data_IF_210805265220
#
_entry.id   IF_210805265220
#
_cell.length_a   1.000
_cell.length_b   1.000
_cell.length_c   1.000
_cell.angle_alpha   90.00
_cell.angle_beta   90.00
_cell.angle_gamma   90.00
#
_symmetry.space_group_name_H-M   'P 1'
#
loop_
_entity.id
_entity.type
_entity.pdbx_description
1 polymer ?
#
# COMPACT_ATOMS: atom_id res chain seq x y z
N UNK A 1 -43.21 30.23 -15.02
CA UNK A 1 -42.65 29.61 -14.76
C UNK A 1 -41.15 30.10 -14.02
N UNK A 2 -41.04 31.48 -14.63
CA UNK A 2 -39.41 32.01 -14.58
C UNK A 2 -39.29 33.02 -13.79
N UNK A 3 -39.82 33.14 -12.47
CA UNK A 3 -39.60 33.69 -11.23
C UNK A 3 -38.94 33.68 -10.08
N UNK A 4 -38.48 32.33 -9.99
CA UNK A 4 -37.65 31.48 -8.76
C UNK A 4 -36.48 31.59 -9.28
N UNK A 5 -36.29 31.52 -10.66
CA UNK A 5 -34.35 31.18 -10.94
C UNK A 5 -33.41 32.40 -9.94
N UNK A 6 -34.20 33.36 -9.93
CA UNK A 6 -32.69 34.88 -9.53
C UNK A 6 -32.76 34.54 -8.01
N UNK A 7 -34.18 34.16 -7.07
CA UNK A 7 -33.73 33.58 -5.91
C UNK A 7 -33.05 32.40 -5.59
N UNK A 8 -32.93 31.63 -6.30
CA UNK A 8 -32.42 29.98 -6.23
C UNK A 8 -30.99 30.65 -6.41
N UNK A 9 -30.28 31.54 -7.55
CA UNK A 9 -29.31 31.90 -7.86
C UNK A 9 -28.51 32.97 -7.11
N UNK A 10 -29.02 34.05 -6.08
CA UNK A 10 -28.48 34.81 -5.24
C UNK A 10 -28.26 33.84 -3.95
N UNK A 11 -29.21 32.80 -3.32
CA UNK A 11 -29.32 32.46 -2.15
C UNK A 11 -27.81 30.95 -2.51
N UNK A 12 -27.37 30.59 -3.94
CA UNK A 12 -26.30 29.86 -3.67
C UNK A 12 -25.22 30.93 -4.21
N UNK A 13 -25.07 31.67 -4.77
CA UNK A 13 -24.11 33.04 -4.66
C UNK A 13 -23.80 33.71 -3.07
N UNK A 14 -24.61 33.70 -2.41
CA UNK A 14 -24.95 34.13 -0.91
C UNK A 14 -24.03 32.82 0.06
N UNK A 15 -24.46 31.40 -0.52
CA UNK A 15 -24.18 30.62 0.31
C UNK A 15 -22.63 30.45 -0.25
N UNK A 16 -21.98 30.53 -1.18
CA UNK A 16 -21.05 30.62 -1.90
C UNK A 16 -19.63 31.68 -0.99
N UNK A 17 -20.55 32.65 -1.28
CA UNK A 17 -19.83 33.76 -0.64
C UNK A 17 -19.17 33.70 0.98
N UNK A 18 -20.76 33.11 1.87
CA UNK A 18 -20.48 32.52 3.15
C UNK A 18 -19.31 31.54 3.16
N UNK A 19 -19.33 30.84 2.37
CA UNK A 19 -18.29 29.81 2.70
C UNK A 19 -17.03 30.22 2.34
N UNK A 20 -16.91 31.18 1.63
CA UNK A 20 -15.12 31.98 1.17
C UNK A 20 -15.09 32.34 2.28
N UNK A 21 -16.07 32.80 2.88
CA UNK A 21 -15.54 34.03 4.34
C UNK A 21 -14.98 33.47 5.27
N UNK A 22 -15.97 32.18 5.55
CA UNK A 22 -15.40 31.18 6.38
C UNK A 22 -14.33 30.43 6.31
N UNK A 23 -14.06 29.92 5.36
CA UNK A 23 -12.53 29.72 4.64
C UNK A 23 -11.74 30.38 5.51
N UNK A 24 -11.74 32.05 4.59
CA UNK A 24 -10.68 33.05 4.46
C UNK A 24 -10.83 33.22 6.16
N UNK A 25 -11.24 32.78 7.23
CA UNK A 25 -11.02 32.75 8.55
C UNK A 25 -10.50 32.07 9.27
N UNK A 26 -10.08 30.91 8.62
CA UNK A 26 -9.35 29.41 9.26
C UNK A 26 -8.23 29.44 8.96
N UNK A 27 -7.21 29.32 9.67
CA UNK A 27 -5.45 29.49 9.35
C UNK A 27 -5.18 27.87 8.74
N UNK A 28 -4.77 27.84 7.48
CA UNK A 28 -3.88 26.82 6.92
C UNK A 28 -2.51 26.91 7.02
N UNK A 29 -2.03 25.62 6.97
CA UNK A 29 -0.70 25.51 7.99
C UNK A 29 -0.58 24.65 6.27
N UNK A 30 0.58 24.56 5.47
CA UNK A 30 1.23 23.51 4.27
C UNK A 30 2.35 23.16 5.20
N UNK A 31 2.47 21.57 5.10
CA UNK A 31 3.57 20.82 5.25
C UNK A 31 4.75 21.30 4.05
N UNK A 32 6.16 21.59 4.11
CA UNK A 32 7.05 22.34 3.26
C UNK A 32 8.21 20.92 4.15
N UNK A 33 7.85 20.25 4.44
CA UNK A 33 8.97 19.21 5.04
C UNK A 33 9.68 18.69 3.83
N UNK A 34 10.69 18.81 3.81
CA UNK A 34 11.64 18.31 2.55
C UNK A 34 11.37 16.27 2.60
N UNK A 35 12.13 15.42 1.66
CA UNK A 35 12.06 14.38 2.13
C UNK A 35 13.68 14.19 3.00
N UNK A 36 13.61 13.08 3.73
CA UNK A 36 15.09 12.90 4.93
C UNK A 36 15.70 12.27 3.71
N UNK A 37 16.70 12.88 2.99
CA UNK A 37 17.88 12.05 2.27
C UNK A 37 19.02 12.31 3.27
N UNK A 38 19.94 11.34 3.57
CA UNK A 38 21.19 11.39 3.77
C UNK A 38 21.06 11.71 5.54
N UNK A 39 21.76 12.91 5.84
CA UNK A 39 22.25 12.74 7.37
C UNK A 39 21.55 14.30 7.72
N UNK A 40 21.03 14.85 6.41
CA UNK A 40 20.07 16.32 6.95
C UNK A 40 19.23 15.65 8.25
N UNK A 41 19.45 17.23 9.05
CA UNK A 41 18.64 17.06 10.12
C UNK A 41 16.87 16.52 9.86
N UNK A 42 16.77 15.67 10.71
CA UNK A 42 14.98 14.98 10.41
C UNK A 42 13.69 15.67 10.97
N UNK A 43 13.80 17.10 10.51
CA UNK A 43 13.00 18.01 11.36
C UNK A 43 12.07 18.09 10.66
N UNK A 44 10.23 18.27 11.03
CA UNK A 44 9.43 18.27 10.29
C UNK A 44 9.12 19.99 10.18
N UNK A 45 8.43 20.77 9.09
CA UNK A 45 8.81 22.14 8.51
C UNK A 45 7.43 22.17 8.07
N UNK A 46 6.58 23.22 8.69
CA UNK A 46 5.04 23.40 8.12
C UNK A 46 5.99 25.42 7.94
N UNK A 47 4.66 25.70 6.88
CA UNK A 47 4.77 26.94 6.56
C UNK A 47 3.54 27.54 7.02
N UNK A 48 2.75 28.67 8.01
CA UNK A 48 1.44 28.70 7.56
C UNK A 48 1.17 29.99 6.28
N UNK A 49 -0.08 30.24 5.86
CA UNK A 49 -0.64 30.71 4.49
C UNK A 49 -0.93 31.70 4.78
N UNK A 50 -0.95 32.59 4.00
CA UNK A 50 -1.31 34.27 4.26
C UNK A 50 -3.02 33.80 4.16
N UNK A 51 -3.19 34.75 5.57
CA UNK A 51 -4.62 34.90 5.94
C UNK A 51 -5.04 36.34 5.48
N UNK A 52 -5.89 35.92 4.90
CA UNK A 52 -6.61 37.74 4.22
C UNK A 52 -6.97 38.36 5.61
N UNK A 53 -7.31 38.20 6.83
CA UNK A 53 -7.33 38.69 7.66
C UNK A 53 -7.10 38.63 8.81
N UNK A 54 -5.58 38.34 9.39
CA UNK A 54 -4.88 37.94 10.59
C UNK A 54 -5.47 38.39 11.98
N UNK A 55 -6.28 39.36 11.89
CA UNK A 55 -6.82 40.21 13.23
C UNK A 55 -8.15 39.59 13.00
N UNK A 56 -8.08 38.65 14.21
CA UNK A 56 -9.28 37.99 14.29
C UNK A 56 -8.95 36.21 14.98
N UNK A 57 -7.43 35.39 14.65
CA UNK A 57 -7.11 34.66 15.07
C UNK A 57 -5.88 34.37 16.18
N UNK A 58 -6.01 34.23 16.73
CA UNK A 58 -5.05 33.72 17.74
C UNK A 58 -4.50 31.94 17.69
N UNK A 59 -3.45 31.73 17.08
CA UNK A 59 -2.26 30.60 17.61
C UNK A 59 -2.33 30.03 19.37
N UNK A 60 -2.99 29.07 19.52
CA UNK A 60 -2.89 28.47 20.63
C UNK A 60 -1.54 27.53 20.91
N UNK A 61 -1.10 26.28 19.52
CA UNK A 61 -0.03 25.62 19.17
C UNK A 61 -0.06 25.37 18.12
N UNK A 62 0.79 24.48 17.54
CA UNK A 62 0.38 23.88 16.30
C UNK A 62 1.71 22.41 16.79
N UNK A 63 0.73 21.51 16.01
CA UNK A 63 1.48 20.34 16.28
C UNK A 63 1.97 19.70 14.92
N UNK A 64 2.86 18.55 15.33
CA UNK A 64 2.58 18.10 13.65
C UNK A 64 2.49 16.20 14.46
N UNK A 65 1.20 15.53 13.72
CA UNK A 65 1.08 14.36 13.81
C UNK A 65 1.75 13.62 12.62
N UNK A 66 2.08 12.38 13.28
CA UNK A 66 3.00 11.50 11.90
C UNK A 66 3.23 10.29 12.43
N UNK A 67 3.40 9.67 11.43
CA UNK A 67 3.66 7.82 11.29
C UNK A 67 4.47 7.44 10.50
N UNK A 68 5.34 6.22 10.84
CA UNK A 68 5.95 5.68 9.69
C UNK A 68 5.26 4.62 9.04
N UNK A 69 5.70 4.46 7.75
CA UNK A 69 4.96 2.75 7.26
C UNK A 69 3.33 2.96 6.60
N UNK A 70 2.64 3.37 7.58
CA UNK A 70 1.32 4.21 7.21
C UNK A 70 0.68 5.03 7.69
N UNK A 71 -0.21 5.27 7.36
CA UNK A 71 -1.05 6.34 8.32
C UNK A 71 -2.22 5.47 9.18
N UNK A 72 -2.05 5.84 10.40
CA UNK A 72 -2.93 5.18 11.20
C UNK A 72 -4.14 6.09 11.67
N UNK A 73 -4.49 6.83 10.83
CA UNK A 73 -5.51 7.85 11.22
C UNK A 73 -4.65 8.72 12.63
N UNK A 74 -5.28 10.12 12.72
CA UNK A 74 -4.65 10.88 13.86
C UNK A 74 -4.61 10.82 15.30
N UNK A 75 -5.58 10.17 15.85
CA UNK A 75 -6.13 9.35 16.94
C UNK A 75 -4.92 8.48 17.24
N UNK A 76 -4.08 7.74 16.65
CA UNK A 76 -3.37 6.92 16.98
C UNK A 76 -1.62 7.30 16.44
N UNK A 77 -1.49 8.22 15.51
CA UNK A 77 -0.29 8.52 15.33
C UNK A 77 0.30 9.43 16.24
N UNK A 78 1.85 9.56 16.07
CA UNK A 78 2.66 10.24 17.12
C UNK A 78 1.85 11.49 16.88
N UNK A 79 2.27 12.32 18.03
CA UNK A 79 2.63 13.65 18.44
C UNK A 79 3.46 14.47 18.65
N UNK A 80 4.07 15.25 18.10
CA UNK A 80 5.09 16.76 18.98
C UNK A 80 4.49 17.91 18.48
N UNK A 81 4.77 18.95 19.46
CA UNK A 81 4.70 20.02 19.30
C UNK A 81 5.84 20.64 18.40
N UNK A 82 5.42 21.61 17.99
CA UNK A 82 6.12 22.45 17.00
C UNK A 82 6.39 23.85 17.78
N UNK A 83 8.12 24.47 17.75
CA UNK A 83 8.28 25.29 17.94
C UNK A 83 8.11 26.39 16.77
N UNK A 84 7.57 27.95 16.85
CA UNK A 84 7.58 28.62 15.93
C UNK A 84 9.40 29.35 15.81
N UNK A 85 10.12 29.28 14.42
CA UNK A 85 11.37 29.32 14.34
C UNK A 85 10.99 30.89 13.27
N UNK A 86 11.38 31.78 14.34
CA UNK A 86 11.21 33.45 13.52
C UNK A 86 12.31 33.66 12.49
N UNK A 87 13.31 32.99 12.23
CA UNK A 87 14.54 33.11 11.14
C UNK A 87 13.63 33.14 10.06
N UNK A 88 13.02 31.53 9.83
CA UNK A 88 12.31 31.15 8.35
C UNK A 88 11.60 31.00 8.51
N UNK A 89 10.52 31.95 9.21
CA UNK A 89 9.05 31.69 9.33
C UNK A 89 8.24 30.37 9.66
N UNK A 90 8.74 29.47 9.71
CA UNK A 90 8.24 28.19 9.94
C UNK A 90 8.02 27.74 11.13
N UNK A 91 6.88 26.99 10.91
CA UNK A 91 7.25 25.73 12.33
C UNK A 91 8.06 24.66 12.31
N UNK A 92 8.95 24.18 13.31
CA UNK A 92 9.39 23.06 13.25
C UNK A 92 9.20 22.04 13.89
N UNK A 93 9.14 20.89 14.08
CA UNK A 93 8.69 19.74 15.32
C UNK A 93 10.45 18.56 14.47
N UNK A 94 10.53 18.46 15.90
CA UNK A 94 11.95 17.74 15.96
C UNK A 94 10.87 16.04 16.19
N UNK A 95 10.59 15.07 15.88
CA UNK A 95 10.18 13.58 15.98
C UNK A 95 11.55 13.01 16.78
N UNK A 96 11.16 12.18 18.13
CA UNK A 96 11.68 11.74 18.21
C UNK A 96 12.57 10.92 17.97
N UNK A 97 14.23 10.87 18.08
CA UNK A 97 15.26 10.46 16.93
C UNK A 97 15.16 8.74 16.99
N UNK A 98 14.08 7.95 16.21
CA UNK A 98 14.35 6.83 16.19
C UNK A 98 15.02 6.43 14.65
N UNK A 99 16.54 6.01 14.46
CA UNK A 99 16.68 5.34 13.75
C UNK A 99 16.07 4.84 12.33
N UNK A 100 15.06 6.30 11.63
CA UNK A 100 14.40 5.44 10.30
C UNK A 100 15.22 4.77 9.25
N UNK A 101 14.80 3.60 9.04
CA UNK A 101 15.51 2.87 8.07
C UNK A 101 15.90 3.57 6.82
N UNK A 102 16.15 3.67 5.90
CA UNK A 102 16.42 3.78 4.98
C UNK A 102 15.04 2.96 3.82
N UNK A 103 14.54 3.96 2.70
CA UNK A 103 13.46 3.66 2.15
C UNK A 103 12.23 3.46 2.84
N UNK A 104 11.94 4.15 4.10
CA UNK A 104 10.73 4.32 4.98
C UNK A 104 9.57 5.55 4.16
N UNK A 105 8.27 5.81 4.29
CA UNK A 105 7.35 6.86 4.39
C UNK A 105 7.35 7.24 5.55
N UNK A 106 7.21 8.47 5.28
CA UNK A 106 6.97 9.45 6.96
C UNK A 106 5.74 10.11 6.14
N UNK A 107 4.47 9.79 6.94
CA UNK A 107 3.10 10.43 6.74
C UNK A 107 3.12 11.49 8.36
N UNK A 108 2.90 12.77 7.64
CA UNK A 108 2.72 14.08 8.55
C UNK A 108 1.42 14.68 8.06
N UNK A 109 0.61 14.82 8.97
CA UNK A 109 0.06 16.18 9.57
C UNK A 109 0.09 17.03 10.06
N UNK A 110 -0.50 18.53 9.77
CA UNK A 110 -0.31 19.91 10.97
C UNK A 110 -1.36 19.87 11.41
N UNK A 111 -1.29 20.06 12.20
CA UNK A 111 -2.83 20.60 13.31
C UNK A 111 -2.58 22.10 14.05
N UNK A 112 -3.56 22.95 13.86
CA UNK A 112 -3.64 24.35 14.04
C UNK A 112 -4.38 24.72 15.39
N UNK A 113 -4.06 24.65 16.67
CA UNK A 113 -5.16 24.75 17.92
C UNK A 113 -4.95 26.59 17.47
N UNK A 114 -6.17 27.16 17.21
CA UNK A 114 -6.32 28.19 17.39
C UNK A 114 -7.55 28.70 18.24
N UNK A 115 -7.69 29.93 18.59
CA UNK A 115 -9.02 30.61 18.71
C UNK A 115 -9.39 31.68 17.98
N UNK A 116 -10.65 32.04 17.80
CA UNK A 116 -11.20 33.25 17.15
C UNK A 116 -11.14 34.45 17.80
N UNK A 117 -10.84 35.66 17.80
CA UNK A 117 -11.19 37.04 18.96
C UNK A 117 -11.81 37.79 18.22
N UNK A 118 -13.11 37.02 18.54
CA UNK A 118 -14.62 37.67 18.46
C UNK A 118 -15.33 38.39 19.56
N UNK A 119 -15.75 39.32 19.50
CA UNK A 119 -16.01 39.85 20.45
C UNK A 119 -17.41 39.29 21.41
N UNK A 120 -18.32 38.62 20.84
CA UNK A 120 -19.06 37.96 21.05
C UNK A 120 -19.04 36.25 21.17
N UNK A 121 -18.19 35.55 21.02
CA UNK A 121 -17.32 34.06 20.31
C UNK A 121 -17.27 33.20 21.65
N UNK A 122 -17.97 32.07 22.18
CA UNK A 122 -17.06 31.63 23.49
C UNK A 122 -15.56 31.55 22.70
N UNK A 123 -14.38 31.52 23.92
CA UNK A 123 -13.21 31.12 23.82
C UNK A 123 -13.21 29.65 23.76
N UNK A 124 -13.71 28.92 22.74
CA UNK A 124 -13.38 27.76 22.53
C UNK A 124 -11.83 27.91 21.26
N UNK A 125 -11.13 26.40 21.91
CA UNK A 125 -9.87 26.31 20.99
C UNK A 125 -10.94 25.23 19.72
N UNK A 126 -10.40 25.47 18.50
CA UNK A 126 -10.57 24.69 17.35
C UNK A 126 -9.25 24.47 16.67
N UNK A 127 -9.50 23.59 15.56
CA UNK A 127 -8.51 22.73 15.74
C UNK A 127 -8.49 22.77 13.41
N UNK A 128 -7.51 23.31 13.25
CA UNK A 128 -7.69 23.14 11.63
C UNK A 128 -6.29 21.99 11.45
N UNK A 129 -6.58 21.88 10.55
CA UNK A 129 -6.07 20.27 9.78
C UNK A 129 -5.44 20.31 8.30
N UNK A 130 -3.88 20.03 8.14
CA UNK A 130 -3.30 20.50 6.65
C UNK A 130 -4.14 18.69 6.00
N UNK A 131 -3.58 19.13 4.75
CA UNK A 131 -3.97 17.75 4.03
C UNK A 131 -2.74 16.40 4.25
N UNK A 132 -2.77 15.07 4.81
CA UNK A 132 -1.22 14.48 4.78
C UNK A 132 -0.42 15.13 3.37
N UNK A 133 0.70 14.60 4.44
CA UNK A 133 1.68 14.87 3.41
C UNK A 133 2.77 13.55 3.16
N UNK A 134 2.93 12.80 2.26
CA UNK A 134 4.16 11.91 2.15
C UNK A 134 5.16 12.51 2.30
N UNK A 135 6.17 11.89 3.23
CA UNK A 135 7.73 11.99 2.85
C UNK A 135 8.56 10.73 2.68
N UNK A 136 10.28 10.48 1.42
CA UNK A 136 10.62 9.46 1.50
C UNK A 136 11.70 9.89 2.31
N UNK A 137 12.21 8.84 3.34
CA UNK A 137 13.32 8.99 4.32
C UNK A 137 14.72 7.91 3.43
N UNK A 138 15.32 8.48 3.48
CA UNK A 138 17.00 7.67 3.44
C UNK A 138 17.54 7.31 1.68
N UNK A 139 16.27 7.92 0.64
CA UNK A 139 16.56 7.64 -0.68
C UNK A 139 16.00 8.56 -1.33
N UNK A 140 16.33 9.51 -2.32
CA UNK A 140 16.36 9.98 -3.60
C UNK A 140 15.17 9.39 -4.21
N UNK A 141 14.34 9.90 -4.90
CA UNK A 141 13.62 9.45 -5.87
C UNK A 141 14.07 8.50 -7.41
N UNK A 142 15.13 9.16 -7.74
CA UNK A 142 16.43 8.55 -8.68
C UNK A 142 16.88 7.08 -7.98
N UNK A 143 17.19 7.34 -6.83
CA UNK A 143 17.50 6.06 -5.95
C UNK A 143 16.56 4.66 -6.21
N UNK A 144 15.07 5.12 -5.79
CA UNK A 144 13.91 3.93 -5.93
C UNK A 144 14.00 4.17 -7.31
N UNK A 145 13.73 5.02 -8.52
CA UNK A 145 13.70 5.17 -9.66
C UNK A 145 14.96 3.23 -10.20
N UNK A 146 16.18 3.51 -10.01
CA UNK A 146 16.93 2.50 -10.17
C UNK A 146 17.00 1.49 -9.49
N UNK A 147 16.35 1.50 -7.93
CA UNK A 147 16.10 0.09 -7.63
C UNK A 147 15.19 -0.62 -8.01
N UNK A 148 14.13 -0.16 -8.65
CA UNK A 148 12.60 -0.25 -9.26
C UNK A 148 13.35 -1.14 -10.88
N UNK A 149 13.95 -0.25 -11.34
CA UNK A 149 14.55 -0.61 -12.78
C UNK A 149 15.31 -2.20 -12.36
N UNK A 150 15.83 -1.99 -10.94
CA UNK A 150 16.95 -3.48 -11.22
C UNK A 150 16.26 -4.52 -11.16
N UNK A 151 14.74 -4.19 -10.02
CA UNK A 151 14.48 -5.48 -9.81
C UNK A 151 13.33 -5.93 -10.69
N UNK A 152 12.92 -5.42 -11.62
CA UNK A 152 12.25 -5.72 -12.90
C UNK A 152 13.04 -6.59 -13.48
N UNK A 153 14.54 -5.87 -13.77
CA UNK A 153 15.60 -6.95 -14.67
C UNK A 153 15.92 -8.00 -13.96
N UNK A 154 15.90 -7.95 -12.91
CA UNK A 154 15.93 -9.42 -12.02
C UNK A 154 14.65 -10.51 -12.62
N UNK A 155 13.51 -9.82 -12.31
CA UNK A 155 12.22 -10.44 -12.22
C UNK A 155 11.83 -10.91 -14.58
N UNK A 156 12.28 -10.41 -15.09
CA UNK A 156 12.39 -10.53 -16.67
C UNK A 156 13.21 -12.44 -16.90
N UNK A 157 14.13 -12.71 -15.74
CA UNK A 157 14.84 -13.86 -16.35
C UNK A 157 13.41 -14.97 -15.49
N UNK A 158 12.61 -14.32 -15.23
CA UNK A 158 11.41 -15.69 -14.74
C UNK A 158 10.52 -15.30 -15.80
N UNK A 159 10.41 -14.93 -17.04
CA UNK A 159 9.74 -14.88 -18.55
C UNK A 159 10.08 -15.82 -19.08
N UNK A 160 9.90 -16.89 -18.65
CA UNK A 160 9.89 -18.38 -19.29
C UNK A 160 8.63 -19.17 -19.97
N UNK A 161 8.71 -19.83 -21.11
CA UNK A 161 7.62 -20.18 -21.75
C UNK A 161 6.50 -21.48 -20.38
N UNK A 162 7.52 -22.20 -20.20
CA UNK A 162 6.72 -23.80 -19.40
C UNK A 162 7.02 -23.53 -18.02
N UNK A 163 6.82 -22.22 -17.43
CA UNK A 163 6.93 -21.67 -16.04
C UNK A 163 6.92 -23.13 -14.74
N UNK A 164 5.82 -23.90 -15.29
CA UNK A 164 5.70 -24.89 -14.15
C UNK A 164 7.28 -25.96 -14.60
N UNK A 165 7.51 -26.31 -15.45
CA UNK A 165 8.60 -26.98 -15.25
C UNK A 165 9.90 -26.54 -15.67
N UNK A 166 9.99 -24.97 -15.72
CA UNK A 166 11.32 -24.44 -15.59
C UNK A 166 11.12 -23.32 -14.27
N UNK A 167 10.23 -22.97 -13.77
CA UNK A 167 10.57 -22.22 -12.53
C UNK A 167 11.33 -23.40 -11.05
N UNK A 168 10.49 -24.45 -11.33
CA UNK A 168 11.17 -25.23 -10.13
C UNK A 168 12.88 -25.41 -10.10
N UNK A 169 13.26 -26.01 -11.52
CA UNK A 169 14.93 -25.34 -12.00
C UNK A 169 15.69 -24.15 -11.55
N UNK A 170 14.31 -22.92 -11.06
CA UNK A 170 14.91 -21.75 -11.57
C UNK A 170 15.19 -21.84 -9.78
N UNK A 171 14.55 -22.30 -8.77
CA UNK A 171 14.04 -22.53 -7.66
C UNK A 171 12.83 -21.96 -6.75
N UNK A 172 12.00 -22.08 -7.68
CA UNK A 172 10.75 -21.79 -7.41
C UNK A 172 9.88 -22.89 -7.44
N UNK A 173 10.29 -24.23 -5.98
CA UNK A 173 9.45 -25.52 -6.48
C UNK A 173 8.39 -25.51 -5.83
N UNK A 174 7.57 -24.81 -5.36
CA UNK A 174 6.88 -24.43 -4.62
C UNK A 174 6.05 -23.62 -5.10
N UNK A 175 4.39 -24.84 -5.49
CA UNK A 175 2.61 -23.91 -5.91
C UNK A 175 2.60 -23.11 -4.81
N UNK A 176 2.04 -22.21 -4.38
CA UNK A 176 1.31 -20.98 -3.42
C UNK A 176 -0.10 -21.28 -3.57
N UNK A 177 -0.40 -21.40 -4.57
CA UNK A 177 -1.90 -21.26 -5.33
C UNK A 177 -2.36 -22.63 -6.03
N UNK A 178 -1.62 -23.65 -5.20
CA UNK A 178 -2.77 -25.03 -5.91
C UNK A 178 -2.43 -25.06 -7.42
N UNK A 179 -1.67 -24.34 -8.04
CA UNK A 179 -1.61 -24.32 -9.61
C UNK A 179 -3.36 -24.06 -10.15
N UNK A 180 -4.24 -23.23 -9.08
CA UNK A 180 -5.29 -23.48 -9.99
C UNK A 180 -5.54 -21.75 -10.32
N UNK A 181 -5.99 -21.48 -11.75
CA UNK A 181 -6.00 -20.15 -12.66
C UNK A 181 -7.42 -19.23 -12.21
N UNK A 182 -7.34 -19.20 -10.79
CA UNK A 182 -8.09 -17.81 -10.54
C UNK A 182 -8.53 -17.31 -11.91
N UNK A 183 -9.48 -16.36 -11.68
CA UNK A 183 -10.27 -15.76 -13.38
C UNK A 183 -9.41 -14.90 -13.28
N UNK A 184 -8.58 -14.91 -14.36
CA UNK A 184 -7.53 -14.27 -14.81
C UNK A 184 -6.70 -13.71 -14.15
N UNK A 185 -5.77 -14.66 -12.92
CA UNK A 185 -4.54 -14.77 -11.85
C UNK A 185 -4.65 -16.38 -12.34
N UNK A 186 -3.22 -16.62 -12.85
CA UNK A 186 -2.93 -17.82 -13.12
C UNK A 186 -2.30 -18.69 -11.72
N UNK A 187 -0.97 -18.82 -11.76
CA UNK A 187 -0.77 -19.78 -10.77
C UNK A 187 0.37 -18.74 -9.88
N UNK A 188 0.81 -19.18 -9.11
CA UNK A 188 1.83 -19.02 -8.25
C UNK A 188 3.37 -19.98 -7.75
N UNK A 189 4.60 -19.61 -7.97
CA UNK A 189 5.47 -20.56 -7.57
C UNK A 189 6.14 -19.47 -7.02
N UNK A 190 6.71 -20.30 -5.47
CA UNK A 190 7.54 -19.48 -4.61
C UNK A 190 9.02 -19.92 -4.62
N UNK A 191 9.47 -19.55 -3.57
CA UNK A 191 11.27 -20.27 -3.43
C UNK A 191 10.42 -20.88 -1.52
N UNK A 192 11.35 -21.91 -1.42
CA UNK A 192 11.00 -23.02 -0.54
C UNK A 192 11.42 -22.25 0.77
N UNK A 193 12.15 -20.96 0.84
CA UNK A 193 12.06 -20.14 2.00
C UNK A 193 10.62 -19.73 2.19
N UNK A 194 10.16 -19.26 1.36
CA UNK A 194 8.69 -18.47 1.56
C UNK A 194 7.56 -19.89 2.03
N UNK A 195 7.92 -20.64 1.59
CA UNK A 195 6.41 -21.96 1.67
C UNK A 195 7.14 -22.18 3.29
N UNK A 196 8.05 -22.18 3.59
CA UNK A 196 8.80 -22.85 5.33
C UNK A 196 8.62 -21.83 6.02
N UNK A 197 8.70 -20.57 6.01
CA UNK A 197 8.07 -19.49 6.52
C UNK A 197 9.73 -18.94 6.85
N UNK A 198 10.63 -19.24 6.65
CA UNK A 198 11.81 -19.13 7.27
C UNK A 198 12.83 -18.15 6.15
N UNK A 199 11.76 -17.53 5.40
CA UNK A 199 12.57 -16.23 4.41
C UNK A 199 12.94 -14.91 5.22
N UNK A 200 13.94 -14.10 4.30
CA UNK A 200 14.25 -13.21 4.77
C UNK A 200 13.61 -12.08 3.39
N UNK A 201 13.55 -11.40 3.73
CA UNK A 201 13.25 -10.34 2.38
C UNK A 201 14.91 -9.91 1.91
N UNK A 202 15.37 -10.13 0.73
CA UNK A 202 16.91 -9.21 0.37
C UNK A 202 16.23 -8.95 -0.98
N UNK A 203 17.28 -8.09 -1.15
CA UNK A 203 16.90 -7.43 -2.88
C UNK A 203 18.12 -8.27 -3.63
N UNK A 204 17.10 -8.65 -4.78
CA UNK A 204 17.73 -9.92 -5.85
C UNK A 204 16.78 -10.07 -6.29
N UNK A 205 16.69 -11.70 -6.79
CA UNK A 205 15.69 -12.12 -7.67
C UNK A 205 14.44 -12.55 -6.76
N UNK A 206 13.27 -12.27 -6.93
CA UNK A 206 12.06 -12.38 -6.22
C UNK A 206 11.73 -13.23 -5.36
N UNK A 207 11.01 -13.37 -4.71
CA UNK A 207 10.64 -14.33 -3.71
C UNK A 207 9.41 -15.25 -3.83
N UNK A 208 8.46 -14.57 -4.94
CA UNK A 208 7.21 -15.28 -5.53
C UNK A 208 7.24 -14.70 -6.70
N UNK A 209 6.99 -15.99 -8.09
CA UNK A 209 6.35 -15.68 -9.27
C UNK A 209 5.00 -15.35 -9.85
N UNK A 210 4.59 -14.44 -10.23
CA UNK A 210 3.03 -15.11 -10.20
C UNK A 210 2.84 -15.14 -12.05
N UNK A 211 2.19 -15.82 -12.47
CA UNK A 211 1.34 -15.80 -13.16
C UNK A 211 0.06 -15.42 -13.90
N UNK A 212 -0.06 -15.23 -14.92
CA UNK A 212 -1.61 -15.18 -15.75
C UNK A 212 -1.83 -15.90 -16.92
N UNK A 213 -3.00 -16.07 -17.53
CA UNK A 213 -3.37 -16.40 -18.68
C UNK A 213 -2.60 -15.34 -19.52
N UNK A 214 -2.71 -16.31 -20.73
CA UNK A 214 -2.45 -15.01 -22.29
C UNK A 214 -4.07 -14.28 -22.56
N UNK A 215 -3.61 -12.99 -22.97
CA UNK A 215 -5.07 -12.39 -23.06
C UNK A 215 -5.42 -12.41 -24.42
N UNK A 216 -5.06 -13.19 -24.89
CA UNK A 216 -5.72 -14.27 -26.01
C UNK A 216 -5.27 -15.32 -26.54
N UNK A 217 -6.13 -16.09 -27.64
CA UNK A 217 -5.99 -17.44 -27.79
C UNK A 217 -4.95 -17.37 -29.12
N UNK A 218 -4.24 -18.62 -29.33
CA UNK A 218 -3.32 -18.82 -29.95
C UNK A 218 -4.31 -19.24 -31.60
N UNK A 219 -3.84 -18.77 -32.47
CA UNK A 219 -4.08 -18.55 -34.12
C UNK A 219 -5.28 -19.88 -34.46
N UNK A 220 -4.39 -20.97 -33.97
CA UNK A 220 -4.86 -22.14 -34.11
C UNK A 220 -4.99 -22.28 -33.06
N UNK A 221 -6.11 -22.24 -32.15
CA UNK A 221 -6.75 -22.38 -30.88
C UNK A 221 -8.28 -22.14 -30.69
N UNK A 222 -9.01 -23.03 -30.54
CA UNK A 222 -10.75 -22.79 -30.32
C UNK A 222 -10.82 -22.15 -29.18
N UNK A 223 -11.61 -21.69 -28.97
CA UNK A 223 -12.37 -20.87 -27.60
C UNK A 223 -12.58 -21.97 -26.66
N UNK A 224 -12.96 -23.43 -27.22
CA UNK A 224 -13.16 -24.30 -25.80
C UNK A 224 -11.96 -24.82 -25.41
N UNK A 225 -10.80 -25.25 -26.65
CA UNK A 225 -8.95 -25.50 -25.62
C UNK A 225 -8.80 -24.55 -24.90
N UNK A 226 -8.94 -22.80 -25.49
CA UNK A 226 -8.35 -22.21 -24.20
C UNK A 226 -8.76 -21.99 -23.18
N UNK A 227 -10.20 -21.92 -23.27
CA UNK A 227 -10.81 -22.15 -21.76
C UNK A 227 -10.67 -23.35 -20.69
N UNK A 228 -10.73 -24.62 -21.34
CA UNK A 228 -10.01 -26.06 -21.36
C UNK A 228 -8.95 -25.39 -20.15
N UNK A 229 -7.88 -25.21 -21.11
CA UNK A 229 -6.39 -24.43 -20.79
C UNK A 229 -6.46 -23.57 -19.38
N UNK A 230 -6.96 -22.70 -19.55
CA UNK A 230 -7.16 -21.53 -18.32
C UNK A 230 -7.47 -21.82 -17.32
N UNK A 231 -8.63 -22.94 -17.29
CA UNK A 231 -8.88 -23.79 -16.05
C UNK A 231 -8.62 -25.11 -15.54
N UNK A 232 -7.47 -25.70 -16.29
CA UNK A 232 -7.32 -26.67 -15.81
C UNK A 232 -6.44 -26.40 -14.47
N UNK A 233 -6.21 -27.45 -13.88
CA UNK A 233 -5.45 -27.71 -12.55
C UNK A 233 -3.70 -27.43 -12.66
N UNK A 234 -3.59 -28.62 -13.94
CA UNK A 234 -2.21 -27.86 -14.11
C UNK A 234 -1.36 -26.85 -15.21
N UNK A 235 -0.69 -26.13 -14.61
CA UNK A 235 -0.35 -25.00 -15.59
C UNK A 235 0.20 -25.44 -17.34
N UNK A 236 -0.54 -25.97 -17.39
CA UNK A 236 0.10 -25.91 -19.22
C UNK A 236 0.24 -25.00 -20.20
N UNK A 237 0.65 -24.57 -21.42
CA UNK A 237 0.42 -23.80 -22.21
C UNK A 237 -1.17 -23.19 -22.28
N UNK A 238 -0.96 -21.50 -21.37
CA UNK A 238 -1.51 -20.64 -21.85
C UNK A 238 -0.91 -19.17 -21.16
N UNK A 239 0.36 -19.43 -20.01
CA UNK A 239 0.72 -18.45 -19.12
C UNK A 239 1.45 -17.73 -19.06
N UNK A 240 2.02 -16.47 -18.94
CA UNK A 240 2.37 -15.74 -19.13
C UNK A 240 3.19 -14.76 -17.82
N UNK A 241 4.14 -14.30 -17.43
CA UNK A 241 4.62 -13.76 -16.58
C UNK A 241 3.34 -12.17 -16.07
N UNK A 242 2.76 -12.30 -14.63
CA UNK A 242 2.23 -10.83 -14.65
C UNK A 242 2.87 -9.79 -13.59
N UNK A 243 3.18 -10.76 -12.73
CA UNK A 243 4.10 -10.15 -11.44
C UNK A 243 5.34 -10.95 -10.71
N UNK A 244 5.56 -10.72 -9.69
CA UNK A 244 6.20 -10.78 -9.09
C UNK A 244 5.94 -10.32 -7.06
N UNK A 245 6.77 -11.09 -6.34
CA UNK A 245 6.41 -10.81 -4.96
C UNK A 245 7.64 -11.15 -3.87
N UNK A 246 7.47 -10.07 -3.07
CA UNK A 246 8.76 -10.51 -1.94
C UNK A 246 7.75 -10.77 -0.85
N UNK A 247 7.87 -11.81 -0.15
CA UNK A 247 7.53 -11.95 1.33
C UNK A 247 8.59 -12.27 2.35
N UNK A 248 7.91 -11.58 3.58
CA UNK A 248 8.85 -12.22 4.98
C UNK A 248 7.44 -12.77 5.58
N UNK A 249 7.68 -13.65 6.56
CA UNK A 249 6.94 -14.02 7.77
C UNK A 249 7.01 -13.00 8.69
N UNK A 250 5.26 -12.75 9.09
CA UNK A 250 5.82 -11.43 9.76
C UNK A 250 6.04 -11.78 11.28
N UNK A 251 6.91 -11.14 11.64
CA UNK A 251 7.86 -11.10 13.22
C UNK A 251 6.72 -9.61 14.09
N UNK A 252 6.29 -8.78 13.41
CA UNK A 252 6.40 -7.90 14.22
C UNK A 252 5.55 -7.06 13.46
N UNK A 253 4.32 -6.54 13.54
CA UNK A 253 3.96 -5.18 12.52
C UNK A 253 3.82 -4.47 12.38
N UNK A 254 4.27 -3.56 13.24
CA UNK A 254 5.83 -2.51 13.97
C UNK A 254 6.67 -2.70 12.75
N UNK A 255 7.09 -3.61 12.20
CA UNK A 255 8.41 -3.63 11.51
C UNK A 255 8.39 -4.62 10.18
N UNK A 256 8.38 -3.89 9.08
CA UNK A 256 7.99 -4.32 7.89
C UNK A 256 9.73 -4.75 7.33
N UNK A 257 9.74 -5.32 6.27
CA UNK A 257 10.86 -5.85 6.00
C UNK A 257 11.59 -4.42 4.93
N UNK A 258 12.17 -4.34 5.10
CA UNK A 258 13.17 -3.57 4.26
C UNK A 258 13.68 -3.75 2.70
N UNK A 259 13.71 -3.09 1.42
CA UNK A 259 14.12 -3.49 -0.01
C UNK A 259 14.27 -2.18 -0.06
N UNK A 260 15.67 -1.95 0.22
CA UNK A 260 16.88 -0.90 -0.09
C UNK A 260 15.69 0.37 -0.61
N UNK A 261 15.56 0.62 -1.43
CA UNK A 261 14.96 2.14 -1.64
C UNK A 261 13.14 2.25 -2.40
N UNK A 262 12.83 0.91 -1.97
CA UNK A 262 11.23 0.28 -2.13
C UNK A 262 10.71 1.26 -0.42
N UNK A 263 9.34 2.28 -0.97
CA UNK A 263 8.52 2.75 0.00
C UNK A 263 7.66 1.75 0.54
N UNK A 264 7.96 2.31 1.75
CA UNK A 264 7.62 1.09 2.98
C UNK A 264 5.91 1.12 3.13
N UNK A 265 5.42 2.46 2.24
CA UNK A 265 3.78 2.23 2.48
C UNK A 265 2.91 1.11 1.16
N UNK A 266 4.04 0.54 0.33
CA UNK A 266 3.76 -0.64 -0.51
C UNK A 266 3.67 -1.85 0.30
N UNK A 267 4.33 -2.08 1.39
CA UNK A 267 4.41 -3.31 2.07
C UNK A 267 3.15 -3.44 2.82
N UNK A 268 2.61 -4.30 2.61
CA UNK A 268 0.99 -5.39 3.53
C UNK A 268 1.17 -6.33 4.32
N UNK A 269 0.01 -6.55 5.32
CA UNK A 269 -0.21 -7.76 5.72
C UNK A 269 -0.89 -8.66 4.67
N UNK A 270 -0.40 -9.45 4.13
CA UNK A 270 -1.26 -10.96 3.97
C UNK A 270 -1.67 -11.60 5.16
N UNK A 271 -2.93 -12.07 5.49
CA UNK A 271 -3.54 -12.66 6.47
C UNK A 271 -2.60 -13.97 7.03
N UNK A 272 -2.88 -14.81 8.26
CA UNK A 272 -2.78 -16.21 7.95
C UNK A 272 -3.90 -16.88 7.12
N UNK A 273 -3.77 -17.52 6.80
CA UNK A 273 -4.81 -18.76 6.22
C UNK A 273 -4.56 -20.03 5.37
N UNK A 274 -6.07 -19.82 4.92
CA UNK A 274 -5.74 -21.51 4.15
C UNK A 274 -6.03 -20.85 2.36
N UNK A 275 -5.33 -21.46 1.59
CA UNK A 275 -5.85 -21.29 0.23
C UNK A 275 -7.11 -22.39 -0.05
N UNK A 276 -7.93 -22.43 -0.62
CA UNK A 276 -8.65 -23.34 -1.20
C UNK A 276 -8.23 -24.18 -2.90
N UNK A 277 -9.10 -24.73 -3.05
CA UNK A 277 -8.84 -25.62 -4.60
C UNK A 277 -9.00 -24.87 -5.52
N UNK A 278 -10.38 -24.12 -5.35
CA UNK A 278 -10.54 -22.76 -6.39
C UNK A 278 -9.64 -22.25 -6.54
N UNK A 279 -8.82 -21.64 -5.64
CA UNK A 279 -7.76 -20.67 -5.68
C UNK A 279 -8.31 -19.16 -4.86
N UNK A 280 -9.39 -19.72 -3.87
CA UNK A 280 -9.97 -19.09 -3.25
C UNK A 280 -8.74 -18.67 -1.75
N UNK A 281 -8.91 -17.89 -1.03
CA UNK A 281 -8.45 -18.03 0.27
C UNK A 281 -9.22 -17.19 1.15
N UNK A 282 -9.28 -18.25 2.11
CA UNK A 282 -10.09 -18.18 3.30
C UNK A 282 -9.07 -18.17 4.95
N UNK A 283 -9.22 -16.43 4.86
CA UNK A 283 -8.18 -15.98 5.96
C UNK A 283 -8.38 -16.30 7.49
N UNK A 284 -7.94 -16.53 8.55
CA UNK A 284 -7.86 -17.33 9.50
C UNK A 284 -7.31 -16.31 11.01
N UNK A 285 -7.75 -15.04 11.16
CA UNK A 285 -7.07 -14.20 11.95
C UNK A 285 -7.50 -14.14 13.36
N UNK A 286 -6.25 -14.54 14.04
CA UNK A 286 -6.64 -14.06 16.26
C UNK A 286 -8.05 -13.96 15.95
N UNK A 287 -8.51 -14.15 17.28
CA UNK A 287 -9.35 -13.59 17.82
C UNK A 287 -9.18 -13.58 19.61
N UNK A 288 -9.37 -12.42 20.28
CA UNK A 288 -9.62 -11.04 19.96
C UNK A 288 -8.24 -10.18 19.45
N UNK A 289 -8.34 -9.04 18.46
CA UNK A 289 -7.36 -8.75 18.24
C UNK A 289 -7.64 -7.30 18.48
N UNK A 290 -6.90 -6.13 19.29
CA UNK A 290 -7.03 -4.81 19.60
C UNK A 290 -6.65 -4.34 18.39
N UNK A 291 -5.52 -4.33 17.37
CA UNK A 291 -5.38 -3.69 16.10
C UNK A 291 -5.29 -4.87 15.43
N UNK A 292 -5.97 -4.69 14.11
CA UNK A 292 -6.02 -6.16 13.43
C UNK A 292 -4.59 -5.98 12.65
N UNK A 293 -3.91 -7.28 12.64
CA UNK A 293 -2.82 -7.76 11.99
C UNK A 293 -1.92 -7.69 13.23
N UNK A 294 -1.83 -7.49 14.18
CA UNK A 294 -1.11 -7.08 14.98
C UNK A 294 -0.08 -8.50 15.64
N UNK A 295 -1.07 -9.40 15.94
CA UNK A 295 -0.61 -10.68 16.48
C UNK A 295 0.00 -11.41 15.38
N UNK A 296 1.60 -12.11 15.50
CA UNK A 296 2.06 -13.18 15.19
C UNK A 296 1.58 -14.38 15.19
N UNK A 297 0.95 -14.59 13.73
CA UNK A 297 0.23 -15.81 13.56
C UNK A 297 1.43 -16.29 12.87
N UNK A 298 2.22 -17.58 13.12
CA UNK A 298 3.01 -18.76 12.38
C UNK A 298 3.07 -20.19 12.53
N UNK A 299 1.94 -20.39 13.60
CA UNK A 299 1.39 -21.92 13.37
C UNK A 299 0.32 -22.08 12.84
N UNK A 300 -0.05 -23.09 12.06
CA UNK A 300 -1.60 -23.79 11.49
C UNK A 300 -2.48 -23.61 12.64
N UNK A 301 -3.86 -22.60 12.50
CA UNK A 301 -4.89 -23.65 13.42
C UNK A 301 -5.16 -24.60 12.61
N UNK A 302 -5.24 -25.79 13.80
CA UNK A 302 -5.52 -27.45 14.08
C UNK A 302 -5.93 -27.72 13.15
N UNK A 303 -5.07 -28.77 12.68
CA UNK A 303 -5.79 -29.74 11.58
C UNK A 303 -7.33 -29.84 11.30
N UNK A 304 -7.98 -30.15 12.60
CA UNK A 304 -9.34 -30.16 13.17
C UNK A 304 -10.14 -28.75 12.01
N UNK A 305 -9.57 -27.74 12.26
CA UNK A 305 -10.37 -26.42 11.87
C UNK A 305 -9.84 -26.56 10.27
N UNK A 306 -8.70 -26.94 9.80
CA UNK A 306 -8.49 -27.25 8.20
C UNK A 306 -9.92 -28.30 7.96
N UNK A 307 -9.78 -29.22 8.25
CA UNK A 307 -11.40 -29.48 7.84
C UNK A 307 -12.09 -29.04 7.81
N UNK A 308 -12.60 -29.23 9.02
CA UNK A 308 -13.97 -28.03 9.15
C UNK A 308 -14.01 -27.06 7.95
N UNK A 309 -13.35 -26.23 7.61
CA UNK A 309 -12.74 -25.24 6.35
C UNK A 309 -13.38 -25.32 5.25
N UNK A 310 -13.66 -26.92 4.49
CA UNK A 310 -13.73 -27.70 3.05
C UNK A 310 -12.39 -27.47 2.44
N UNK A 311 -11.62 -27.43 3.45
CA UNK A 311 -9.98 -27.75 3.08
C UNK A 311 -9.86 -29.15 3.23
N UNK A 312 -9.37 -29.97 1.63
CA UNK A 312 -8.81 -31.40 1.90
C UNK A 312 -7.60 -31.47 2.85
N UNK A 313 -8.02 -32.00 4.09
CA UNK A 313 -6.74 -32.76 4.52
C UNK A 313 -5.83 -33.42 4.18
N UNK A 314 -5.18 -33.83 3.09
CA UNK A 314 -4.50 -34.23 2.16
C UNK A 314 -3.68 -33.38 1.62
N UNK A 315 -3.76 -31.75 1.46
CA UNK A 315 -3.04 -31.05 1.27
C UNK A 315 -3.31 -29.71 1.71
N UNK A 316 -3.74 -29.33 2.76
CA UNK A 316 -4.25 -27.62 2.71
C UNK A 316 -2.62 -26.92 2.58
N UNK A 317 -2.83 -25.81 1.71
CA UNK A 317 -1.77 -24.53 1.40
C UNK A 317 -2.37 -23.46 2.57
N UNK A 318 -1.83 -23.53 3.74
CA UNK A 318 -1.70 -22.62 4.99
C UNK A 318 -0.17 -21.93 5.05
N UNK A 319 -0.54 -20.84 5.19
CA UNK A 319 0.30 -19.49 5.16
C UNK A 319 0.46 -18.90 6.25
N UNK A 320 1.44 -18.46 7.18
CA UNK A 320 1.43 -17.76 8.06
C UNK A 320 1.19 -16.18 7.72
N UNK A 321 0.85 -15.31 8.81
CA UNK A 321 0.42 -14.00 8.20
C UNK A 321 2.23 -13.80 8.14
N UNK A 322 2.30 -12.93 6.53
CA UNK A 322 3.46 -12.45 5.78
C UNK A 322 3.13 -10.85 5.82
N UNK A 323 4.62 -10.34 6.03
CA UNK A 323 4.82 -9.22 5.05
C UNK A 323 4.65 -9.55 3.57
N UNK A 324 4.24 -8.77 2.91
CA UNK A 324 3.89 -8.86 0.98
C UNK A 324 4.27 -7.53 0.70
N UNK A 325 5.04 -7.93 -0.49
CA UNK A 325 4.96 -6.27 -1.51
C UNK A 325 4.94 -7.15 -3.40
N UNK A 326 3.85 -6.67 -3.50
CA UNK A 326 3.38 -7.12 -4.88
C UNK A 326 3.84 -6.15 -6.17
N UNK A 327 4.44 -6.73 -6.96
CA UNK A 327 4.93 -6.01 -8.58
C UNK A 327 4.08 -6.76 -9.62
N UNK A 328 3.30 -6.00 -10.34
CA UNK A 328 2.21 -6.21 -11.27
C UNK A 328 3.10 -5.20 -12.84
N UNK A 329 3.11 -6.33 -13.68
CA UNK A 329 3.09 -6.15 -14.69
C UNK A 329 2.03 -5.38 -15.51
N UNK A 330 2.30 -3.95 -16.32
CA UNK A 330 1.56 -3.10 -16.90
C UNK A 330 0.80 -4.51 -17.99
N UNK A 331 -0.39 -4.83 -17.90
CA UNK A 331 -0.98 -5.58 -19.02
C UNK A 331 -0.84 -5.11 -20.28
N UNK A 332 -0.91 -3.78 -20.90
CA UNK A 332 -1.56 -2.89 -21.77
C UNK A 332 -0.78 -3.85 -23.22
N UNK A 333 -1.50 -3.15 -24.66
CA UNK A 333 -0.29 -4.21 -25.66
C UNK A 333 0.47 -3.12 -25.88
N UNK A 334 0.57 -1.40 -25.46
CA UNK A 334 1.56 -1.12 -26.09
C UNK A 334 2.99 -1.49 -25.27
N UNK A 335 2.52 -2.19 -23.79
CA UNK A 335 3.73 -2.71 -22.88
C UNK A 335 4.43 -4.25 -23.78
N UNK A 336 4.26 -4.39 -25.02
CA UNK A 336 4.97 -5.74 -25.46
C UNK A 336 5.98 -5.57 -25.37
N UNK A 337 7.02 -4.28 -25.47
CA UNK A 337 8.34 -4.51 -25.86
C UNK A 337 9.21 -4.14 -24.48
N UNK A 338 10.52 -5.19 -24.23
CA UNK A 338 10.61 -5.96 -23.54
C UNK A 338 11.36 -4.66 -22.36
N UNK A 339 11.19 -3.01 -22.51
CA UNK A 339 12.41 -1.91 -22.12
C UNK A 339 11.37 -0.71 -22.41
N UNK A 340 10.42 -0.26 -22.83
CA UNK A 340 9.69 0.77 -23.65
C UNK A 340 8.38 0.71 -22.31
N UNK A 341 8.21 0.03 -21.71
CA UNK A 341 7.01 0.03 -20.07
C UNK A 341 7.72 0.79 -18.91
N UNK A 342 6.93 2.38 -19.23
CA UNK A 342 6.92 2.55 -17.33
C UNK A 342 6.25 1.47 -16.76
N UNK A 343 6.57 1.28 -15.91
CA UNK A 343 6.56 0.04 -15.19
C UNK A 343 5.58 0.65 -14.22
N UNK A 344 4.36 1.23 -14.26
CA UNK A 344 3.24 0.98 -12.79
C UNK A 344 3.55 -0.03 -12.55
N UNK A 345 4.73 -0.08 -11.47
CA UNK A 345 4.52 -0.51 -10.35
C UNK A 345 3.44 -0.20 -9.36
N UNK A 346 2.01 -0.88 -9.80
CA UNK A 346 1.24 -0.98 -8.59
C UNK A 346 1.29 -1.84 -7.38
N UNK A 347 2.04 -1.06 -6.86
CA UNK A 347 2.11 -1.93 -5.59
C UNK A 347 0.76 -1.42 -4.56
N UNK A 348 0.25 -2.10 -5.37
CA UNK A 348 -1.25 -2.03 -4.71
C UNK A 348 -1.64 -3.63 -3.62
N UNK A 349 -2.13 -3.07 -2.31
CA UNK A 349 -2.78 -4.20 -1.96
C UNK A 349 -3.99 -4.20 -2.43
N UNK A 350 -4.67 -5.70 -2.86
CA UNK A 350 -4.90 -5.86 -3.79
C UNK A 350 -6.24 -5.33 -4.13
N UNK A 351 -5.78 -3.97 -4.42
CA UNK A 351 -7.34 -3.34 -5.49
C UNK A 351 -7.61 -4.30 -6.68
N UNK A 352 -8.53 -3.70 -7.48
CA UNK A 352 -8.86 -4.59 -8.75
C UNK A 352 -7.77 -4.04 -9.71
N UNK A 353 -6.67 -4.87 -10.28
CA UNK A 353 -5.97 -4.71 -10.87
C UNK A 353 -6.12 -4.51 -12.46
N UNK A 354 -6.30 -3.70 -13.19
CA UNK A 354 -6.39 -3.47 -14.64
C UNK A 354 -6.28 -4.40 -15.33
N UNK A 355 -7.38 -5.41 -15.94
CA UNK A 355 -7.37 -6.08 -16.62
C UNK A 355 -7.11 -7.39 -16.05
N UNK A 356 -6.70 -7.94 -14.66
CA UNK A 356 -7.45 -8.84 -13.76
C UNK A 356 -8.53 -8.81 -12.31
N UNK A 357 -9.04 -9.72 -12.94
CA UNK A 357 -10.19 -10.06 -11.93
C UNK A 357 -9.84 -10.95 -10.71
N UNK A 358 -10.12 -10.06 -9.52
CA UNK A 358 -9.71 -10.92 -8.20
C UNK A 358 -11.07 -11.47 -7.77
N UNK A 359 -10.65 -12.65 -7.50
CA UNK A 359 -11.59 -13.70 -6.57
C UNK A 359 -12.63 -12.57 -5.66
N UNK A 360 -13.75 -13.09 -5.65
CA UNK A 360 -14.28 -12.22 -4.48
C UNK A 360 -14.16 -12.24 -2.67
N UNK A 361 -13.37 -13.49 -2.71
CA UNK A 361 -12.48 -13.62 -1.76
C UNK A 361 -11.39 -13.89 -1.36
N UNK A 362 -10.28 -12.96 -2.44
CA UNK A 362 -9.11 -12.94 -2.39
C UNK A 362 -8.69 -11.66 -1.14
N UNK A 363 -7.69 -12.00 0.19
CA UNK A 363 -7.72 -10.92 1.01
C UNK A 363 -6.15 -10.32 1.51
N UNK A 364 -6.09 -9.66 0.50
CA UNK A 364 -4.58 -8.99 1.07
C UNK A 364 -5.42 -7.34 1.98
N UNK A 365 -5.20 -7.13 3.33
CA UNK A 365 -5.47 -5.76 3.89
C UNK A 365 -4.80 -5.03 3.40
N UNK A 366 -5.42 -3.68 2.45
CA UNK A 366 -4.16 -2.69 2.45
C UNK A 366 -4.48 -1.39 3.69
N UNK A 367 -2.94 -1.40 4.05
CA UNK A 367 -2.67 -0.70 5.12
C UNK A 367 -3.10 0.51 5.50
N UNK A 368 -4.86 -0.04 6.60
CA UNK A 368 -5.79 1.81 6.89
C UNK A 368 -5.90 0.52 7.82
N UNK A 369 -4.40 0.97 8.70
CA UNK A 369 -4.55 0.65 10.36
C UNK A 369 -5.38 1.16 11.02
N UNK A 370 -6.50 1.51 11.20
CA UNK A 370 -7.08 2.44 12.03
C UNK A 370 -6.85 2.53 13.70
#
# INVERSE_FOLDING_TARGET
MIKRWPIALAALLLGALLQTAAFAQTPQIRDVTGNWIGDEPRVLRARMLPMVAPTGVRIVRVDATFARHHWPGRDQAHRVAAVFDEASREWRANPVAGAAPRGDSLFVQWEIFYRRLAINEPQRTRVAVSPLSEKTIGCAQADTDLDLLLLQSMAQGLRVRNPETALPRLGYPVPTHFMVSLRNMGFTMAKTEVATGANTVRFGPPDLAMYAPRRQRAVNETRAEYFRRVTDILPDRPYRLAGWAYAQTQRDVRRRPSLRCIPSKHWFVHEAGFHSDDGGFLPTPPRPERVRGETRVVVMEDSVTAAALGTSPARPVWLPRIWDLHFWLDPRPECSAPLSCPVLIQIESPSPIVGLATPRSTFFRSQTFE
#
